data_IF_434359573535
#
_entry.id   IF_434359573535
#
_cell.length_a   1.000
_cell.length_b   1.000
_cell.length_c   1.000
_cell.angle_alpha   90.00
_cell.angle_beta   90.00
_cell.angle_gamma   90.00
#
_symmetry.space_group_name_H-M   'P 1'
#
loop_
_entity.id
_entity.type
_entity.pdbx_description
1 polymer ?
#
# COMPACT_ATOMS: atom_id res chain seq x y z
N UNK A 1 0.93 -50.99 -15.68
CA UNK A 1 0.57 -49.86 -16.25
C UNK A 1 1.12 -49.04 -15.87
N UNK A 2 1.77 -48.13 -16.50
CA UNK A 2 2.16 -46.88 -16.54
C UNK A 2 2.10 -46.03 -15.71
N UNK A 3 2.67 -45.46 -14.30
CA UNK A 3 2.38 -44.54 -13.85
C UNK A 3 2.52 -43.03 -14.59
N UNK A 4 1.65 -42.48 -15.04
CA UNK A 4 1.59 -41.29 -15.36
C UNK A 4 2.81 -40.45 -14.97
N UNK A 5 4.20 -39.72 -14.77
CA UNK A 5 4.38 -38.64 -14.04
C UNK A 5 3.46 -37.41 -14.12
N UNK A 6 2.82 -37.39 -12.86
CA UNK A 6 2.55 -35.67 -12.83
C UNK A 6 3.10 -35.17 -12.45
N UNK A 7 3.96 -34.84 -13.63
CA UNK A 7 5.27 -33.28 -13.34
C UNK A 7 4.45 -32.28 -12.92
N UNK A 8 5.06 -31.62 -12.17
CA UNK A 8 4.54 -30.63 -12.13
C UNK A 8 6.14 -29.78 -12.17
N UNK A 9 5.86 -29.21 -13.21
CA UNK A 9 7.12 -28.34 -13.94
C UNK A 9 7.07 -26.65 -12.84
N UNK A 10 7.26 -26.78 -11.87
CA UNK A 10 8.21 -25.57 -11.25
C UNK A 10 9.33 -24.82 -12.21
N UNK A 11 8.57 -23.81 -13.34
CA UNK A 11 9.35 -23.43 -14.25
C UNK A 11 9.84 -22.28 -13.60
N UNK A 12 11.43 -22.53 -13.34
CA UNK A 12 12.18 -21.08 -12.86
C UNK A 12 12.81 -20.68 -13.86
N UNK A 13 12.24 -20.16 -14.81
CA UNK A 13 12.49 -19.45 -16.23
C UNK A 13 14.23 -18.87 -15.74
N UNK A 14 14.93 -18.55 -16.59
CA UNK A 14 16.03 -17.81 -16.50
C UNK A 14 15.94 -17.51 -17.97
N UNK A 15 15.77 -16.06 -17.79
CA UNK A 15 16.28 -14.66 -19.27
C UNK A 15 17.93 -15.67 -19.94
N UNK A 16 18.56 -16.15 -19.57
CA UNK A 16 19.94 -16.72 -19.68
C UNK A 16 20.36 -18.38 -19.68
N UNK A 17 20.76 -18.88 -20.95
CA UNK A 17 20.88 -20.60 -20.77
C UNK A 17 22.69 -20.27 -19.55
N UNK A 18 22.78 -21.23 -18.19
CA UNK A 18 23.47 -21.13 -17.64
C UNK A 18 23.54 -20.03 -16.44
N UNK A 19 22.33 -19.28 -16.54
CA UNK A 19 21.98 -18.53 -15.25
C UNK A 19 21.80 -18.46 -14.42
N UNK A 20 21.46 -18.48 -13.28
CA UNK A 20 20.73 -18.91 -11.96
C UNK A 20 19.51 -18.02 -12.23
N UNK A 21 18.37 -18.97 -12.18
CA UNK A 21 17.05 -17.84 -12.31
C UNK A 21 16.62 -16.98 -10.89
N UNK A 22 16.47 -15.44 -11.24
CA UNK A 22 16.42 -14.29 -10.25
C UNK A 22 15.09 -14.19 -9.57
N UNK A 23 14.19 -14.87 -10.28
CA UNK A 23 12.51 -14.55 -10.07
C UNK A 23 12.17 -15.35 -8.67
N UNK A 24 12.04 -14.31 -7.51
CA UNK A 24 11.77 -15.50 -6.64
C UNK A 24 10.37 -16.34 -6.66
N UNK A 25 10.92 -17.65 -6.08
CA UNK A 25 10.06 -18.66 -6.08
C UNK A 25 8.97 -18.90 -4.93
N UNK A 26 8.24 -19.53 -4.94
CA UNK A 26 7.06 -19.70 -4.58
C UNK A 26 7.29 -20.91 -3.74
N UNK A 27 6.26 -21.69 -2.97
CA UNK A 27 5.90 -22.98 -2.71
C UNK A 27 5.58 -23.49 -3.77
N UNK A 28 5.75 -24.97 -3.97
CA UNK A 28 4.74 -25.43 -5.12
C UNK A 28 3.48 -26.37 -4.24
N UNK A 29 2.21 -26.24 -4.18
CA UNK A 29 1.53 -26.61 -3.98
C UNK A 29 1.27 -28.40 -4.73
N UNK A 30 1.57 -29.66 -3.90
CA UNK A 30 1.81 -30.65 -4.54
C UNK A 30 0.03 -31.39 -4.52
N UNK A 31 -0.46 -30.86 -3.52
CA UNK A 31 -1.78 -31.61 -2.87
C UNK A 31 -2.84 -32.16 -3.87
N UNK A 32 -2.73 -31.47 -5.28
CA UNK A 32 -3.81 -32.42 -5.83
C UNK A 32 -2.79 -33.40 -6.37
N UNK A 33 -1.78 -33.62 -6.48
CA UNK A 33 -0.90 -34.78 -7.34
C UNK A 33 -0.97 -35.66 -6.27
N UNK A 34 -0.52 -35.36 -4.67
CA UNK A 34 -0.33 -36.49 -4.03
C UNK A 34 -1.38 -37.48 -3.72
N UNK A 35 -1.43 -38.91 -3.74
CA UNK A 35 -2.06 -40.06 -2.96
C UNK A 35 -2.19 -39.52 -1.59
N UNK A 36 -3.47 -38.98 -1.57
CA UNK A 36 -4.39 -39.39 0.21
C UNK A 36 -5.12 -40.37 0.71
N UNK A 37 -4.20 -41.80 0.34
CA UNK A 37 -4.55 -42.94 0.63
C UNK A 37 -2.96 -43.56 1.20
N UNK A 38 -3.21 -44.73 1.59
CA UNK A 38 -2.01 -45.00 2.46
C UNK A 38 -0.97 -45.61 1.08
N UNK A 39 -1.21 -45.63 -0.24
CA UNK A 39 -0.40 -45.45 -1.08
C UNK A 39 0.58 -44.70 -0.97
N UNK A 40 2.50 -44.91 -1.45
CA UNK A 40 3.29 -44.11 -1.53
C UNK A 40 3.70 -42.95 -2.91
N UNK A 41 3.52 -41.69 -1.79
CA UNK A 41 4.05 -40.71 -2.95
C UNK A 41 5.80 -40.72 -3.15
N UNK A 42 5.97 -40.46 -4.42
CA UNK A 42 7.53 -40.58 -4.50
C UNK A 42 7.83 -38.68 -5.43
N UNK A 43 8.49 -38.45 -5.21
CA UNK A 43 8.88 -36.66 -5.49
C UNK A 43 10.44 -36.93 -6.20
N UNK A 44 10.31 -36.25 -7.30
CA UNK A 44 11.48 -36.24 -8.11
C UNK A 44 11.88 -34.92 -8.48
N UNK A 45 13.07 -34.52 -7.56
CA UNK A 45 13.47 -33.08 -7.75
C UNK A 45 15.28 -33.49 -8.92
N UNK A 46 14.65 -32.65 -9.75
CA UNK A 46 15.96 -32.23 -10.87
C UNK A 46 16.35 -30.60 -10.93
N UNK A 47 17.51 -30.40 -10.82
CA UNK A 47 18.15 -28.99 -10.84
C UNK A 47 19.40 -28.83 -11.86
N UNK A 48 19.50 -27.69 -12.49
CA UNK A 48 21.10 -26.99 -12.58
C UNK A 48 21.81 -27.10 -12.09
N UNK A 49 23.46 -27.37 -12.23
CA UNK A 49 23.96 -27.12 -11.62
C UNK A 49 24.81 -25.89 -11.99
N UNK A 50 24.37 -24.41 -10.76
CA UNK A 50 24.78 -23.18 -10.83
C UNK A 50 25.31 -23.12 -9.45
N UNK A 51 26.49 -23.76 -9.28
CA UNK A 51 27.76 -23.81 -8.18
C UNK A 51 27.44 -23.62 -7.12
N UNK A 52 26.21 -23.39 -6.66
CA UNK A 52 25.41 -23.47 -5.09
C UNK A 52 24.96 -25.15 -4.69
N UNK A 53 24.83 -24.71 -3.20
CA UNK A 53 24.16 -26.12 -3.14
C UNK A 53 22.64 -26.16 -2.63
N UNK A 54 21.95 -26.55 -2.89
CA UNK A 54 20.00 -26.42 -2.37
C UNK A 54 19.68 -27.27 -1.83
N UNK A 55 18.57 -27.37 -1.32
CA UNK A 55 17.82 -27.97 -0.20
C UNK A 55 16.26 -28.19 -0.46
N UNK A 56 15.92 -28.32 -0.59
CA UNK A 56 14.51 -28.93 -0.36
C UNK A 56 13.53 -29.61 0.60
N UNK A 57 12.35 -29.36 1.01
CA UNK A 57 11.26 -29.85 1.81
C UNK A 57 10.24 -30.05 1.58
N UNK A 58 9.19 -30.70 2.38
CA UNK A 58 7.83 -30.91 2.12
C UNK A 58 7.22 -30.99 3.26
N UNK A 59 5.93 -29.78 3.14
CA UNK A 59 5.66 -29.95 4.35
C UNK A 59 4.12 -29.53 4.38
N UNK A 60 3.18 -30.39 5.19
CA UNK A 60 2.14 -29.83 5.36
C UNK A 60 1.88 -28.43 5.88
N UNK A 61 0.72 -27.67 5.20
CA UNK A 61 0.31 -26.64 5.91
C UNK A 61 -1.20 -26.17 5.94
N UNK A 62 -0.94 -25.48 6.97
CA UNK A 62 -2.78 -24.70 6.37
C UNK A 62 -2.49 -23.66 5.69
N UNK A 63 -3.03 -23.18 4.76
CA UNK A 63 -3.62 -21.99 4.01
C UNK A 63 -3.99 -21.03 4.68
N UNK A 64 -3.63 -19.85 4.77
CA UNK A 64 -5.07 -18.44 5.60
C UNK A 64 -5.43 -17.85 4.45
N UNK A 65 -6.29 -17.32 4.73
CA UNK A 65 -6.93 -16.75 3.57
C UNK A 65 -6.74 -14.90 4.07
N UNK A 66 -6.85 -13.96 3.56
CA UNK A 66 -6.57 -12.48 3.72
C UNK A 66 -7.20 -11.79 4.77
N UNK A 67 -8.63 -12.65 5.19
CA UNK A 67 -9.55 -12.53 6.13
C UNK A 67 -9.20 -12.81 7.39
N UNK A 68 -8.56 -14.05 7.62
CA UNK A 68 -8.14 -14.54 8.54
C UNK A 68 -6.27 -13.65 9.31
N UNK A 69 -5.76 -13.48 8.24
CA UNK A 69 -4.42 -12.59 7.98
C UNK A 69 -4.90 -10.77 8.81
N UNK A 70 -6.14 -10.31 8.03
CA UNK A 70 -6.68 -9.31 8.81
C UNK A 70 -7.05 -9.32 10.02
N UNK A 71 -7.44 -10.03 10.39
CA UNK A 71 -8.79 -10.28 11.60
C UNK A 71 -7.15 -10.28 13.22
N UNK A 72 -6.07 -11.22 12.81
CA UNK A 72 -5.03 -11.25 13.40
C UNK A 72 -3.80 -9.77 13.76
N UNK A 73 -4.14 -9.23 12.71
CA UNK A 73 -3.29 -8.05 12.31
C UNK A 73 -4.04 -6.95 13.06
N UNK A 74 -5.54 -7.20 13.11
CA UNK A 74 -6.52 -6.14 13.94
C UNK A 74 -5.85 -6.16 15.59
N UNK A 75 -5.71 -7.90 15.90
CA UNK A 75 -5.90 -8.16 17.13
C UNK A 75 -4.29 -7.17 18.23
N UNK A 76 -2.95 -7.43 16.69
CA UNK A 76 -1.94 -7.68 17.20
C UNK A 76 -1.29 -6.38 16.76
N UNK A 77 -1.49 -6.01 15.40
CA UNK A 77 -0.88 -4.85 14.46
C UNK A 77 -1.12 -3.48 15.07
N UNK A 78 -2.06 -3.10 16.13
CA UNK A 78 -2.78 -2.06 16.09
C UNK A 78 -1.77 -0.97 16.72
N UNK A 79 -1.03 -0.08 16.24
CA UNK A 79 -0.52 0.68 17.57
C UNK A 79 -1.27 2.07 18.17
N UNK A 80 -0.74 2.48 19.31
CA UNK A 80 -1.69 3.54 19.87
C UNK A 80 -1.57 4.81 19.19
N UNK A 81 -2.65 5.74 19.12
CA UNK A 81 -2.71 7.03 18.61
C UNK A 81 -1.49 7.73 18.86
N UNK A 82 -0.96 7.97 19.81
CA UNK A 82 -0.05 8.82 20.34
C UNK A 82 1.44 8.18 20.25
N UNK A 83 1.77 6.48 19.93
CA UNK A 83 3.12 6.06 19.00
C UNK A 83 3.08 6.52 17.82
N UNK A 84 1.50 6.46 16.94
CA UNK A 84 1.77 6.97 16.03
C UNK A 84 1.90 8.31 15.18
N UNK A 85 1.59 9.22 16.62
CA UNK A 85 1.59 10.64 16.42
C UNK A 85 3.34 10.95 16.70
N UNK A 86 3.35 10.10 17.55
CA UNK A 86 5.54 10.53 17.58
C UNK A 86 6.21 10.16 16.53
N UNK A 87 5.69 8.60 15.70
CA UNK A 87 5.82 8.48 14.47
C UNK A 87 6.45 9.31 13.57
N UNK A 88 5.00 10.02 13.30
CA UNK A 88 4.94 11.03 12.49
C UNK A 88 5.67 12.05 12.44
N UNK A 89 5.66 12.42 13.81
CA UNK A 89 6.78 13.67 14.32
C UNK A 89 8.19 13.61 14.01
N UNK A 90 9.10 12.18 13.79
CA UNK A 90 10.15 11.06 13.62
C UNK A 90 10.16 11.63 12.41
N UNK A 91 9.38 11.10 11.63
CA UNK A 91 9.28 10.85 9.85
C UNK A 91 9.18 12.24 9.49
N UNK A 92 8.68 13.18 10.41
CA UNK A 92 8.47 15.08 9.71
C UNK A 92 10.00 15.76 10.57
N UNK A 93 10.57 15.31 11.27
CA UNK A 93 11.83 15.89 11.42
C UNK A 93 13.05 15.86 9.86
N UNK A 94 12.74 16.90 10.08
CA UNK A 94 14.53 17.36 9.02
C UNK A 94 15.40 17.69 9.25
N UNK A 95 16.21 17.25 8.58
CA UNK A 95 17.75 17.47 8.83
C UNK A 95 18.22 18.86 9.45
N UNK A 96 18.74 18.78 11.02
CA UNK A 96 19.05 19.94 11.04
C UNK A 96 19.98 20.75 9.91
N UNK A 97 20.41 20.44 8.89
CA UNK A 97 21.21 20.85 7.96
C UNK A 97 20.45 21.56 6.66
N UNK A 98 18.97 21.40 6.94
CA UNK A 98 17.92 21.50 5.62
C UNK A 98 17.55 23.01 6.03
N UNK A 99 17.91 23.86 4.49
CA UNK A 99 17.43 25.33 4.92
C UNK A 99 16.12 25.63 4.80
N UNK A 100 14.97 24.39 4.45
CA UNK A 100 13.84 24.58 4.36
C UNK A 100 13.02 23.83 5.22
N UNK A 101 12.01 24.91 6.43
CA UNK A 101 11.29 24.51 7.33
C UNK A 101 10.17 24.02 7.20
N UNK A 102 10.16 23.03 6.39
CA UNK A 102 8.50 22.12 6.32
C UNK A 102 7.78 22.49 7.72
N UNK A 103 6.34 23.06 7.83
CA UNK A 103 5.74 23.24 8.60
C UNK A 103 4.41 22.14 8.73
N UNK A 104 4.47 21.05 7.84
CA UNK A 104 3.55 20.38 8.34
C UNK A 104 3.55 19.60 6.84
N UNK A 105 3.13 17.90 6.57
CA UNK A 105 2.92 17.66 6.00
C UNK A 105 1.26 16.95 4.89
N UNK A 106 0.68 17.06 4.01
CA UNK A 106 -0.23 16.72 3.43
C UNK A 106 -0.30 15.12 3.25
N UNK A 107 -1.38 14.53 3.93
CA UNK A 107 -1.37 13.28 4.05
C UNK A 107 -2.91 12.58 3.14
N UNK A 108 -2.90 12.13 2.51
CA UNK A 108 -4.58 11.45 1.57
C UNK A 108 -4.83 10.48 2.42
N UNK A 109 -6.50 10.59 2.94
CA UNK A 109 -7.18 9.82 3.63
C UNK A 109 -7.68 8.48 2.41
N UNK A 110 -7.38 8.30 1.26
CA UNK A 110 -7.44 7.71 0.25
C UNK A 110 -6.50 6.74 -0.30
N UNK A 111 -7.00 5.69 -0.43
CA UNK A 111 -5.66 4.63 -0.72
C UNK A 111 -5.39 4.51 -1.55
N UNK A 112 -3.58 4.29 -1.64
CA UNK A 112 -3.18 4.49 -3.47
C UNK A 112 -3.34 3.20 -4.27
N UNK A 113 -3.71 2.26 -3.78
CA UNK A 113 -3.61 0.80 -4.08
C UNK A 113 -5.23 0.83 -5.27
N UNK A 114 -6.37 1.05 -4.63
CA UNK A 114 -7.62 1.09 -4.94
C UNK A 114 -8.70 2.45 -5.40
N UNK A 115 -7.66 3.75 -4.74
CA UNK A 115 -8.14 4.83 -5.13
C UNK A 115 -9.73 5.00 -4.42
N UNK A 116 -9.76 4.06 -3.03
CA UNK A 116 -10.93 4.45 -2.34
C UNK A 116 -10.34 4.75 -0.96
N UNK A 117 -11.50 5.51 -0.16
CA UNK A 117 -11.27 6.23 1.24
C UNK A 117 -10.66 4.76 1.99
N UNK A 118 -9.33 5.16 2.87
CA UNK A 118 -9.16 3.92 3.52
C UNK A 118 -9.92 3.42 4.73
N UNK A 119 -10.20 2.23 4.70
CA UNK A 119 -10.80 1.63 6.04
C UNK A 119 -10.43 0.68 6.75
N UNK A 120 -9.21 0.31 6.73
CA UNK A 120 -8.49 0.17 7.36
C UNK A 120 -6.36 0.35 7.14
N UNK A 121 -6.07 1.45 7.94
CA UNK A 121 -5.33 2.53 7.50
C UNK A 121 -3.81 1.57 8.08
N UNK A 122 -3.07 1.33 7.14
CA UNK A 122 -2.06 0.30 7.64
C UNK A 122 -0.79 0.92 6.43
N UNK A 123 0.61 0.73 7.45
CA UNK A 123 2.05 0.85 6.69
C UNK A 123 2.96 0.02 7.04
N UNK A 124 3.77 -0.28 6.77
CA UNK A 124 4.94 -1.30 7.27
C UNK A 124 5.46 -0.59 8.47
N UNK A 125 6.81 -0.89 9.60
CA UNK A 125 7.19 -0.29 10.81
C UNK A 125 8.23 0.22 10.20
N UNK A 126 9.00 -0.01 9.06
CA UNK A 126 10.30 0.42 8.06
C UNK A 126 10.04 1.57 6.93
N UNK A 127 8.90 1.74 6.67
CA UNK A 127 8.29 2.77 5.88
C UNK A 127 8.68 4.29 6.97
N UNK A 128 9.40 5.09 5.70
CA UNK A 128 9.67 6.62 6.18
C UNK A 128 8.92 7.40 6.16
N UNK A 129 7.70 7.00 5.05
CA UNK A 129 6.35 8.00 4.76
C UNK A 129 4.93 8.08 5.68
N UNK A 130 4.37 8.95 5.94
CA UNK A 130 3.48 8.79 7.00
C UNK A 130 2.49 8.25 6.05
N UNK A 131 2.17 8.14 4.69
CA UNK A 131 1.01 7.52 4.06
C UNK A 131 0.50 6.20 4.19
N UNK A 132 -0.15 6.40 4.30
CA UNK A 132 -0.95 4.60 4.93
C UNK A 132 -1.44 3.78 3.29
N UNK A 133 -1.85 2.97 3.22
CA UNK A 133 -2.52 1.83 2.29
C UNK A 133 -3.72 1.03 2.87
N UNK A 134 -4.65 0.61 2.52
CA UNK A 134 -5.58 -0.37 2.68
C UNK A 134 -4.76 -1.44 2.90
N UNK A 135 -5.18 -1.94 4.41
CA UNK A 135 -4.99 -3.47 4.79
C UNK A 135 -5.39 -4.51 4.39
N UNK A 136 -7.12 -4.09 4.36
CA UNK A 136 -8.28 -5.43 3.54
C UNK A 136 -7.59 -5.42 1.77
N UNK A 137 -7.38 -4.91 1.21
CA UNK A 137 -6.84 -5.20 -0.57
C UNK A 137 -5.53 -5.16 -0.36
N UNK A 138 -4.37 -4.65 0.32
CA UNK A 138 -3.21 -5.11 0.30
C UNK A 138 -3.42 -6.65 0.44
N UNK A 139 -3.69 -7.05 1.75
CA UNK A 139 -3.39 -8.61 1.87
C UNK A 139 -4.63 -9.44 1.31
N UNK A 140 -5.31 -8.82 0.34
CA UNK A 140 -6.44 -9.63 -0.77
C UNK A 140 -4.76 -10.00 -2.14
N UNK A 141 -4.15 -8.51 -2.43
CA UNK A 141 -3.42 -8.40 -3.29
C UNK A 141 -2.32 -9.29 -3.10
N UNK A 142 -1.79 -9.51 -2.32
CA UNK A 142 -0.85 -10.42 -1.48
C UNK A 142 -1.40 -11.88 -1.39
N UNK A 143 -2.38 -12.33 -1.14
CA UNK A 143 -3.23 -13.98 -1.09
C UNK A 143 -3.24 -13.83 -2.70
N UNK A 144 -3.29 -13.52 -3.71
CA UNK A 144 -3.36 -13.74 -4.98
C UNK A 144 -1.47 -14.07 -5.49
N UNK A 145 -0.97 -12.62 -5.32
CA UNK A 145 0.42 -12.52 -6.04
C UNK A 145 1.06 -11.80 -4.62
N UNK A 146 1.84 -13.08 -3.92
CA UNK A 146 2.94 -12.39 -2.99
C UNK A 146 3.89 -11.56 -3.73
N UNK A 147 3.63 -10.30 -3.30
CA UNK A 147 5.21 -9.29 -3.64
C UNK A 147 5.75 -8.69 -2.19
N UNK A 148 4.65 -8.81 -1.57
CA UNK A 148 5.04 -8.00 -0.02
C UNK A 148 5.60 -6.79 0.03
N UNK A 149 5.53 -5.60 -0.87
CA UNK A 149 6.26 -4.72 -1.63
C UNK A 149 5.06 -3.61 -1.38
N UNK A 150 5.60 -2.43 -0.11
CA UNK A 150 4.51 -1.46 -0.10
C UNK A 150 3.66 -0.28 -1.56
N UNK A 151 2.91 -0.16 -1.33
CA UNK A 151 2.52 0.63 -2.79
C UNK A 151 2.45 2.21 -2.70
N UNK A 152 3.44 2.67 -1.63
CA UNK A 152 3.83 3.92 -1.91
C UNK A 152 5.10 4.40 -1.54
N UNK A 153 6.15 3.65 -1.61
CA UNK A 153 7.49 3.65 -1.80
C UNK A 153 8.11 2.57 -2.14
N UNK A 154 7.30 1.66 -2.76
CA UNK A 154 7.97 0.27 -2.86
C UNK A 154 9.45 -0.43 -2.35
N UNK A 155 9.40 -0.64 -1.09
CA UNK A 155 10.44 -1.25 -0.60
C UNK A 155 9.50 -2.18 0.59
N UNK A 156 10.28 -3.30 0.93
CA UNK A 156 9.46 -4.61 1.16
C UNK A 156 8.40 -4.19 2.50
N UNK A 157 7.58 -4.67 3.10
CA UNK A 157 6.63 -5.05 3.40
C UNK A 157 5.89 -5.62 3.93
N UNK A 158 6.75 -6.69 4.56
CA UNK A 158 6.20 -8.13 4.85
C UNK A 158 5.25 -7.78 5.98
N UNK A 159 4.20 -9.45 5.84
CA UNK A 159 3.50 -9.46 7.01
C UNK A 159 3.37 -8.86 8.38
N UNK A 160 4.51 -9.41 8.85
CA UNK A 160 5.36 -9.19 10.21
C UNK A 160 5.56 -7.61 10.75
N UNK A 161 5.63 -7.22 9.46
CA UNK A 161 6.14 -5.88 9.48
C UNK A 161 5.13 -4.50 9.84
N UNK A 162 3.76 -5.31 9.22
CA UNK A 162 2.05 -4.17 9.52
C UNK A 162 2.49 -3.78 10.51
N UNK A 163 1.48 -2.56 10.42
CA UNK A 163 1.28 -2.24 11.75
C UNK A 163 0.05 -1.31 10.77
N UNK A 164 -1.77 -1.30 11.74
CA UNK A 164 -2.61 -0.76 11.89
C UNK A 164 -2.33 0.54 12.33
N UNK A 165 -2.71 2.06 11.61
CA UNK A 165 -2.41 3.18 12.42
C UNK A 165 -3.23 3.58 13.37
N UNK A 166 -3.06 3.41 14.48
CA UNK A 166 -4.05 4.27 15.95
C UNK A 166 -4.94 5.84 15.39
N UNK A 167 -3.96 6.69 14.84
CA UNK A 167 -3.96 7.64 14.76
C UNK A 167 -4.43 8.29 13.67
N UNK A 168 -4.01 8.06 12.62
CA UNK A 168 -5.40 7.93 10.89
C UNK A 168 -6.63 6.93 11.22
N UNK A 169 -6.43 6.11 11.92
CA UNK A 169 -8.12 4.92 12.21
C UNK A 169 -9.01 6.32 13.53
N UNK A 170 -8.47 7.30 14.36
CA UNK A 170 -9.11 7.72 15.02
C UNK A 170 -9.66 9.05 14.29
N UNK A 171 -8.98 9.18 12.84
CA UNK A 171 -8.92 10.76 12.21
C UNK A 171 -10.33 9.92 11.37
N UNK A 172 -9.78 9.05 10.48
CA UNK A 172 -10.88 8.43 9.68
C UNK A 172 -12.16 8.76 10.08
N UNK A 173 -12.47 8.36 11.43
CA UNK A 173 -13.76 7.86 12.12
C UNK A 173 -14.34 9.64 12.75
N UNK A 174 -13.14 10.36 12.60
CA UNK A 174 -13.71 11.90 13.31
C UNK A 174 -14.02 12.38 11.69
N UNK A 175 -13.08 12.73 10.57
CA UNK A 175 -13.28 13.48 9.61
C UNK A 175 -13.91 12.60 8.54
N UNK A 176 -15.16 12.27 8.48
CA UNK A 176 -15.92 11.51 7.55
C UNK A 176 -15.86 12.38 5.67
N UNK A 177 -15.14 13.65 5.58
CA UNK A 177 -16.09 14.69 4.40
C UNK A 177 -14.45 14.49 3.84
N UNK A 178 -13.50 14.74 4.56
CA UNK A 178 -11.95 14.98 4.64
C UNK A 178 -10.80 14.19 3.48
N UNK A 179 -10.61 14.43 2.15
CA UNK A 179 -9.81 13.17 1.66
C UNK A 179 -8.38 13.39 1.78
N UNK A 180 -7.74 14.50 2.14
CA UNK A 180 -6.90 14.99 2.97
C UNK A 180 -6.84 15.46 4.64
N UNK A 181 -5.24 15.17 4.92
CA UNK A 181 -5.33 15.58 5.99
C UNK A 181 -3.53 16.72 6.18
N UNK A 182 -3.36 17.80 6.83
CA UNK A 182 -2.14 18.13 7.54
C UNK A 182 -1.66 17.68 8.69
N UNK A 183 -0.64 17.07 8.75
CA UNK A 183 -0.13 17.03 9.91
C UNK A 183 1.27 18.00 9.89
N UNK A 184 1.28 18.63 11.29
CA UNK A 184 1.95 19.76 11.97
C UNK A 184 3.32 19.18 12.33
N UNK A 185 4.18 20.14 12.49
CA UNK A 185 5.30 19.81 13.34
C UNK A 185 5.33 19.27 14.98
N UNK A 186 4.15 19.87 15.33
CA UNK A 186 4.09 19.95 16.78
C UNK A 186 3.17 18.65 16.74
N UNK A 187 2.68 17.64 15.58
CA UNK A 187 2.39 16.60 15.26
C UNK A 187 0.36 16.80 15.78
N UNK A 188 -0.08 18.00 16.12
CA UNK A 188 -1.12 18.11 15.55
C UNK A 188 -1.69 17.80 13.86
N UNK A 189 -3.30 16.89 13.91
CA UNK A 189 -3.56 17.25 12.74
C UNK A 189 -4.74 17.98 12.12
N UNK A 190 -4.86 18.81 11.23
CA UNK A 190 -6.35 19.67 11.08
C UNK A 190 -6.89 18.90 9.13
N UNK A 191 -8.01 18.58 9.07
CA UNK A 191 -8.59 18.18 8.03
C UNK A 191 -8.35 19.53 6.99
N UNK A 192 -7.85 19.05 5.93
CA UNK A 192 -7.63 20.08 4.67
C UNK A 192 -9.23 20.09 4.18
N UNK A 193 -9.73 21.24 4.19
CA UNK A 193 -11.07 21.13 3.58
C UNK A 193 -10.93 22.14 2.24
N UNK A 194 -11.06 21.33 0.85
CA UNK A 194 -11.25 21.44 -0.31
C UNK A 194 -11.94 22.49 -0.69
N UNK A 195 -11.95 23.84 -0.46
CA UNK A 195 -13.12 24.80 -0.76
C UNK A 195 -13.20 24.30 -2.41
N UNK A 196 -14.53 23.99 -2.39
CA UNK A 196 -15.07 23.16 -3.63
C UNK A 196 -15.11 25.18 -4.37
N UNK A 197 -14.36 25.53 -4.88
CA UNK A 197 -14.00 26.42 -6.01
C UNK A 197 -16.08 26.67 -6.16
N UNK A 198 -16.75 27.44 -5.95
CA UNK A 198 -18.05 27.83 -6.10
C UNK A 198 -17.63 28.29 -7.41
N UNK A 199 -18.09 28.18 -8.53
CA UNK A 199 -17.85 28.68 -9.84
C UNK A 199 -18.52 30.07 -9.73
N UNK A 200 -17.43 31.30 -9.08
CA UNK A 200 -17.43 32.39 -9.49
C UNK A 200 -17.44 32.69 -11.32
N UNK A 201 -18.66 32.46 -11.70
CA UNK A 201 -18.86 33.32 -12.81
C UNK A 201 -18.53 34.63 -12.79
N UNK A 202 -17.42 35.70 -13.26
CA UNK A 202 -17.16 36.67 -13.29
C UNK A 202 -17.90 37.41 -13.35
N UNK A 203 -18.93 38.05 -12.69
CA UNK A 203 -19.56 38.85 -12.86
C UNK A 203 -18.62 40.36 -12.28
N UNK A 204 -18.27 41.03 -13.50
CA UNK A 204 -17.45 41.83 -13.53
C UNK A 204 -18.45 42.84 -12.90
N UNK A 205 -17.14 43.97 -11.99
CA UNK A 205 -18.47 45.10 -11.41
C UNK A 205 -18.59 46.12 -12.65
N UNK A 206 -19.58 46.29 -12.58
CA UNK A 206 -20.41 47.18 -13.70
C UNK A 206 -19.43 48.76 -13.58
N UNK A 207 -18.41 49.59 -14.25
CA UNK A 207 -18.18 50.40 -13.89
C UNK A 207 -19.34 51.31 -15.01
N UNK A 208 -20.36 52.29 -14.12
CA UNK A 208 -20.73 53.07 -14.15
C UNK A 208 -19.68 54.25 -14.97
N UNK A 209 -19.55 53.84 -15.90
CA UNK A 209 -19.26 55.46 -16.72
C UNK A 209 -20.06 56.52 -16.59
N UNK A 210 -20.39 57.82 -16.77
CA UNK A 210 -21.53 58.54 -16.21
C UNK A 210 -21.40 59.12 -17.34
N UNK A 211 -22.60 59.61 -17.87
CA UNK A 211 -23.20 60.29 -18.88
C UNK A 211 -22.27 61.38 -20.44
N UNK A 212 -22.21 61.11 -21.35
CA UNK A 212 -21.52 62.03 -22.27
C UNK A 212 -23.03 62.55 -23.19
N UNK A 213 -23.42 63.90 -23.36
CA UNK A 213 -24.30 64.35 -24.17
C UNK A 213 -24.15 64.42 -25.53
N UNK A 214 -25.44 64.05 -26.36
CA UNK A 214 -25.98 64.02 -27.24
C UNK A 214 -25.27 65.08 -28.08
N UNK A 215 -24.45 64.63 -29.51
CA UNK A 215 -24.30 65.55 -30.52
C UNK A 215 -25.60 66.40 -31.34
N UNK A 216 -26.11 67.62 -31.72
CA UNK A 216 -26.89 67.81 -32.36
C UNK A 216 -26.99 67.74 -34.01
N UNK A 217 -27.79 67.01 -34.70
CA UNK A 217 -28.19 67.73 -36.23
C UNK A 217 -28.43 69.05 -36.32
N UNK A 218 -27.64 69.43 -37.13
CA UNK A 218 -27.88 70.63 -38.13
C UNK A 218 -27.20 70.24 -39.20
N UNK A 219 -27.46 70.06 -40.47
CA UNK A 219 -27.95 70.91 -41.62
C UNK A 219 -27.11 70.13 -42.37
#
# INVERSE_FOLDING_TARGET
MAAELLEVKGYYPSNKPGVEPQRPCRPINLTNLMYLSSATNRITVIWGNYGKSYSAGLYLVRQLTSAELLQRLKTIGVKHPELCKTLVKEKLRLDPDSEIATTGVSVSLTCPLVKMRLAVPCQAETCAHPECFDAVFYLQMNEKKPTWMCPVCDKPAAYDQLIIDGLLSKILMECQEADKIEFLVDGSSCPIKIEKERSCSPQCPILVIGSIPSPKEIT
#
